data_IF_354315820941
#
_entry.id   IF_354315820941
#
_cell.length_a   1.000
_cell.length_b   1.000
_cell.length_c   1.000
_cell.angle_alpha   90.00
_cell.angle_beta   90.00
_cell.angle_gamma   90.00
#
_symmetry.space_group_name_H-M   'P 1'
#
loop_
_entity.id
_entity.type
_entity.pdbx_description
1 polymer ?
#
# COMPACT_ATOMS: atom_id res chain seq x y z
N UNK A 1 25.71 10.18 -11.73
CA UNK A 1 24.76 9.72 -11.43
C UNK A 1 24.72 9.24 -9.43
N UNK A 2 23.70 10.22 -8.90
CA UNK A 2 23.15 8.73 -7.46
C UNK A 2 22.56 8.56 -7.38
N UNK A 3 22.92 7.15 -7.61
CA UNK A 3 22.61 5.29 -7.58
C UNK A 3 22.69 5.31 -6.21
N UNK A 4 21.17 6.14 -5.44
CA UNK A 4 20.57 5.48 -4.37
C UNK A 4 19.28 4.90 -4.37
N UNK A 5 20.17 3.55 -3.99
CA UNK A 5 19.44 2.22 -3.80
C UNK A 5 19.10 2.45 -2.03
N UNK A 6 18.03 2.93 -2.09
CA UNK A 6 17.07 2.78 -0.56
C UNK A 6 16.80 1.78 -0.11
N UNK A 7 17.59 1.17 -0.01
CA UNK A 7 17.49 0.01 1.30
C UNK A 7 16.83 0.93 2.20
N UNK A 8 15.85 0.74 2.76
CA UNK A 8 15.10 1.16 3.70
C UNK A 8 15.47 0.18 4.78
N UNK A 9 16.55 -0.21 5.98
CA UNK A 9 16.00 -0.70 6.96
C UNK A 9 15.51 -0.34 8.11
N UNK A 10 14.22 -0.14 8.09
CA UNK A 10 13.14 0.27 8.67
C UNK A 10 11.68 -0.83 9.08
N UNK A 11 11.53 -1.20 9.76
CA UNK A 11 10.26 -1.72 10.25
C UNK A 11 9.01 -0.92 9.54
N UNK A 12 8.27 -1.59 8.68
CA UNK A 12 7.48 -0.73 8.50
C UNK A 12 6.26 -1.03 9.40
N UNK A 13 5.48 0.02 9.57
CA UNK A 13 4.24 -0.22 11.01
C UNK A 13 2.49 -0.53 10.03
N UNK A 14 2.31 -1.20 10.72
CA UNK A 14 0.59 -1.24 10.42
C UNK A 14 -0.11 0.00 11.11
N UNK A 15 -0.60 0.65 10.16
CA UNK A 15 -1.25 1.80 11.40
C UNK A 15 -2.64 1.47 11.24
N UNK A 16 -3.35 0.64 12.08
CA UNK A 16 -4.81 0.21 11.94
C UNK A 16 -5.19 0.48 13.64
N UNK A 17 -6.95 0.95 13.32
CA UNK A 17 -7.13 0.72 14.64
C UNK A 17 -7.59 -1.00 15.70
N UNK A 18 -7.51 -0.49 16.70
CA UNK A 18 -7.29 -1.40 17.70
C UNK A 18 -8.06 -2.60 17.52
N UNK A 19 -9.49 -2.35 17.22
CA UNK A 19 -10.34 -3.17 17.20
C UNK A 19 -11.28 -3.38 15.85
N UNK A 20 -12.38 -4.13 15.13
CA UNK A 20 -12.47 -3.79 13.75
C UNK A 20 -14.24 -3.87 14.34
N UNK A 21 -15.06 -3.54 13.81
CA UNK A 21 -16.75 -3.48 14.31
C UNK A 21 -17.31 -3.78 13.20
N UNK A 22 -16.98 -4.14 12.04
CA UNK A 22 -17.30 -4.67 10.69
C UNK A 22 -17.41 -6.18 10.74
N UNK A 23 -17.15 -7.04 12.17
CA UNK A 23 -16.99 -8.11 11.42
C UNK A 23 -18.23 -9.00 12.29
N UNK A 24 -18.33 -10.47 12.19
CA UNK A 24 -19.46 -10.63 12.57
C UNK A 24 -18.54 -11.79 13.76
N UNK A 25 -19.09 -12.51 15.11
CA UNK A 25 -18.52 -13.41 16.13
C UNK A 25 -17.28 -14.58 15.80
N UNK A 26 -16.22 -14.54 16.67
CA UNK A 26 -16.14 -15.13 16.25
C UNK A 26 -16.55 -16.44 15.77
N UNK A 27 -15.45 -17.90 14.98
CA UNK A 27 -15.97 -18.98 15.36
C UNK A 27 -15.49 -19.76 16.51
N UNK A 28 -16.51 -20.41 16.91
CA UNK A 28 -16.34 -21.12 18.36
C UNK A 28 -15.84 -23.08 18.10
N UNK A 29 -14.96 -23.09 18.68
CA UNK A 29 -14.72 -24.74 17.99
C UNK A 29 -15.38 -25.66 19.27
N UNK A 30 -16.76 -25.95 18.97
CA UNK A 30 -17.07 -27.20 18.96
C UNK A 30 -17.89 -28.39 18.98
N UNK A 31 -18.22 -30.03 19.45
CA UNK A 31 -18.44 -30.80 18.98
C UNK A 31 -19.82 -30.83 18.02
N UNK A 32 -19.80 -29.92 17.55
CA UNK A 32 -21.42 -29.33 16.71
C UNK A 32 -21.13 -28.46 15.85
N UNK A 33 -21.39 -27.96 14.38
CA UNK A 33 -21.10 -26.95 13.98
C UNK A 33 -22.12 -26.13 14.31
N UNK A 34 -21.73 -25.31 15.34
CA UNK A 34 -22.80 -24.09 15.43
C UNK A 34 -21.75 -23.37 14.47
N UNK A 35 -23.34 -22.85 13.52
CA UNK A 35 -22.69 -22.02 12.19
C UNK A 35 -23.33 -20.22 13.29
N UNK A 36 -22.16 -19.63 13.82
CA UNK A 36 -22.56 -18.65 14.15
C UNK A 36 -23.38 -17.48 13.54
N UNK A 37 -24.63 -16.93 13.84
CA UNK A 37 -24.91 -15.92 12.52
C UNK A 37 -24.25 -14.96 12.32
N UNK A 38 -23.46 -14.83 10.84
CA UNK A 38 -22.69 -13.87 10.68
C UNK A 38 -23.03 -12.62 9.92
N UNK A 39 -24.22 -12.26 10.14
CA UNK A 39 -25.18 -10.87 9.39
C UNK A 39 -25.11 -9.90 10.87
N UNK A 40 -24.86 -10.21 12.40
CA UNK A 40 -24.81 -9.39 13.24
C UNK A 40 -23.46 -8.97 13.26
N UNK A 41 -23.31 -7.91 13.45
CA UNK A 41 -21.68 -7.08 13.99
C UNK A 41 -20.94 -7.35 15.20
N UNK A 42 -20.22 -7.52 15.27
CA UNK A 42 -19.42 -7.53 16.81
C UNK A 42 -17.86 -7.30 16.64
N UNK A 43 -17.62 -6.29 17.40
CA UNK A 43 -16.41 -5.53 18.02
C UNK A 43 -15.43 -6.81 18.14
N UNK A 44 -13.98 -6.74 17.41
CA UNK A 44 -13.25 -7.73 17.41
C UNK A 44 -11.81 -6.95 17.61
N UNK A 45 -10.73 -7.77 18.59
CA UNK A 45 -9.67 -7.53 18.69
C UNK A 45 -8.56 -6.86 16.73
N UNK A 46 -8.32 -6.51 16.47
CA UNK A 46 -7.80 -6.50 14.59
C UNK A 46 -6.56 -6.90 14.84
N UNK A 47 -6.18 -7.90 14.37
CA UNK A 47 -5.25 -8.89 14.22
C UNK A 47 -3.56 -7.85 13.72
N UNK A 48 -3.95 -7.09 13.07
CA UNK A 48 -3.16 -6.28 12.22
C UNK A 48 -2.71 -5.67 13.34
N UNK A 49 -3.37 -5.43 14.82
CA UNK A 49 -2.93 -4.04 15.58
C UNK A 49 -1.20 -4.56 16.31
N UNK A 50 -0.51 -3.28 16.08
CA UNK A 50 0.43 -3.29 16.58
C UNK A 50 1.56 -4.39 15.88
N UNK A 51 1.15 -4.91 14.39
CA UNK A 51 1.70 -5.78 13.77
C UNK A 51 2.99 -4.96 12.87
N UNK A 52 4.03 -5.24 12.10
CA UNK A 52 5.32 -4.72 11.24
C UNK A 52 4.99 -5.56 9.82
N UNK A 53 5.62 -5.27 9.18
CA UNK A 53 5.86 -5.65 8.01
C UNK A 53 7.60 -6.16 8.18
N UNK A 54 7.92 -7.48 8.28
CA UNK A 54 9.52 -7.92 8.04
C UNK A 54 10.06 -7.43 6.72
N UNK A 55 9.42 -7.19 5.88
CA UNK A 55 10.60 -7.21 4.54
C UNK A 55 9.74 -6.55 3.64
N UNK A 56 10.74 -5.35 2.92
CA UNK A 56 10.00 -4.43 2.48
C UNK A 56 10.57 -3.49 1.16
N UNK A 57 11.09 -3.80 0.41
CA UNK A 57 11.81 -3.07 -0.80
C UNK A 57 11.45 -2.64 -1.65
N UNK A 58 12.18 -1.57 -1.13
CA UNK A 58 11.52 -0.21 -2.69
C UNK A 58 12.93 -0.12 -3.32
N UNK A 59 12.86 -0.23 -4.65
CA UNK A 59 13.84 -0.02 -5.82
C UNK A 59 13.36 1.09 -6.74
N UNK A 60 14.14 2.11 -6.91
CA UNK A 60 14.13 3.45 -7.54
C UNK A 60 15.36 3.74 -8.12
N UNK A 61 15.32 4.17 -9.87
CA UNK A 61 16.54 4.13 -10.77
C UNK A 61 15.86 5.54 -11.12
N UNK A 62 16.47 6.83 -10.85
CA UNK A 62 16.04 8.10 -11.35
C UNK A 62 17.50 8.75 -12.06
N UNK A 63 17.46 9.00 -13.37
CA UNK A 63 18.11 9.83 -14.39
C UNK A 63 17.50 11.29 -14.55
N UNK A 64 19.03 12.20 -14.23
CA UNK A 64 18.26 14.06 -14.51
C UNK A 64 19.14 13.97 -15.92
N UNK A 65 18.24 14.91 -16.58
CA UNK A 65 18.65 15.78 -18.19
C UNK A 65 18.72 17.00 -18.10
N UNK A 66 19.89 17.73 -18.58
CA UNK A 66 19.46 19.18 -18.38
C UNK A 66 19.89 19.48 -20.11
N UNK A 67 19.18 20.67 -20.32
CA UNK A 67 19.72 21.02 -21.96
C UNK A 67 19.73 22.86 -21.50
N UNK A 68 20.58 23.27 -21.52
CA UNK A 68 20.75 24.66 -21.60
C UNK A 68 20.62 25.69 -23.13
N UNK A 69 19.51 25.81 -23.07
CA UNK A 69 19.07 26.30 -24.42
C UNK A 69 19.24 28.07 -24.46
N UNK A 70 20.24 28.32 -25.04
CA UNK A 70 20.52 30.10 -25.06
C UNK A 70 20.85 30.51 -23.59
N UNK A 71 21.50 31.97 -23.62
CA UNK A 71 22.58 32.13 -22.21
C UNK A 71 21.33 32.41 -21.46
N UNK A 72 19.85 31.61 -21.17
CA UNK A 72 18.92 32.48 -20.54
C UNK A 72 17.85 31.69 -20.17
N UNK A 73 18.07 30.39 -21.10
CA UNK A 73 16.80 29.27 -20.86
C UNK A 73 17.36 28.00 -20.04
N UNK A 74 16.87 27.27 -19.36
CA UNK A 74 17.32 26.01 -18.97
C UNK A 74 16.17 24.81 -19.01
N UNK A 75 16.07 24.05 -19.61
CA UNK A 75 14.50 22.90 -19.58
C UNK A 75 15.55 21.45 -18.97
N UNK A 76 15.13 21.32 -17.78
CA UNK A 76 15.37 19.99 -16.92
C UNK A 76 14.26 18.88 -17.26
N UNK A 77 14.56 17.26 -17.38
CA UNK A 77 13.60 16.04 -16.96
C UNK A 77 14.19 15.81 -16.14
N UNK A 78 13.43 14.76 -15.18
CA UNK A 78 13.84 13.55 -14.47
C UNK A 78 12.89 12.23 -14.80
N UNK A 79 13.19 11.27 -15.46
CA UNK A 79 12.70 10.25 -15.35
C UNK A 79 13.07 9.08 -14.26
N UNK A 80 12.14 8.75 -13.93
CA UNK A 80 12.25 7.39 -12.89
C UNK A 80 11.67 6.29 -12.78
N UNK A 81 12.05 4.90 -12.69
CA UNK A 81 11.58 3.73 -12.85
C UNK A 81 11.52 3.51 -11.31
N UNK A 82 10.57 3.12 -10.93
CA UNK A 82 9.90 2.38 -9.34
C UNK A 82 9.77 0.91 -9.25
N UNK A 83 10.18 0.25 -8.52
CA UNK A 83 9.35 -1.46 -8.12
C UNK A 83 9.30 -0.93 -6.92
N UNK A 84 8.17 -2.07 -6.18
CA UNK A 84 8.33 -2.54 -4.79
C UNK A 84 7.70 -3.92 -4.56
N UNK A 85 8.31 -4.43 -3.40
CA UNK A 85 8.16 -5.41 -2.45
C UNK A 85 7.37 -5.77 -1.44
N UNK A 86 6.84 -6.09 -0.81
CA UNK A 86 6.07 -5.96 0.16
C UNK A 86 6.10 -7.87 0.66
N UNK A 87 6.01 -8.11 1.87
CA UNK A 87 6.04 -9.31 2.54
C UNK A 87 6.08 -9.66 3.85
N UNK A 88 4.31 -10.31 4.61
CA UNK A 88 4.40 -10.78 5.85
C UNK A 88 3.71 -11.17 6.33
N UNK A 89 3.16 -11.61 7.41
CA UNK A 89 2.41 -12.35 7.69
C UNK A 89 0.96 -12.02 7.12
N UNK A 90 0.04 -12.76 6.91
CA UNK A 90 -1.30 -12.53 6.63
C UNK A 90 -2.14 -11.81 8.10
N UNK A 91 -1.47 -12.23 8.82
CA UNK A 91 -1.94 -11.04 10.04
C UNK A 91 -1.74 -9.78 10.01
N UNK A 92 -0.68 -9.36 10.03
CA UNK A 92 -0.06 -7.51 9.50
C UNK A 92 -1.11 -7.12 8.39
N UNK A 93 -1.36 -8.08 7.60
CA UNK A 93 -2.78 -7.05 6.26
C UNK A 93 -3.99 -7.28 6.14
N UNK A 94 -4.27 -7.76 8.00
CA UNK A 94 -5.63 -8.14 8.45
C UNK A 94 -6.20 -8.89 7.60
N UNK A 95 -5.90 -9.82 6.73
CA UNK A 95 -6.48 -10.82 5.75
C UNK A 95 -7.95 -11.42 6.40
N UNK A 96 -8.90 -11.29 6.45
CA UNK A 96 -10.49 -11.43 6.31
C UNK A 96 -10.59 -12.61 5.99
N UNK A 97 -11.51 -13.70 6.88
CA UNK A 97 -12.75 -14.32 5.40
C UNK A 97 -14.17 -14.76 6.48
N UNK A 98 -15.08 -15.61 5.60
CA UNK A 98 -15.79 -16.43 6.31
C UNK A 98 -16.15 -17.64 6.14
N UNK A 99 -16.10 -18.50 7.47
CA UNK A 99 -16.67 -19.52 7.04
C UNK A 99 -17.36 -20.12 7.80
N UNK A 100 -17.80 -21.10 7.34
CA UNK A 100 -18.92 -22.32 7.94
C UNK A 100 -20.36 -21.48 8.08
N UNK A 101 -20.60 -21.22 7.36
CA UNK A 101 -21.87 -20.43 6.84
C UNK A 101 -23.23 -21.79 6.50
N UNK A 102 -24.30 -21.36 7.02
CA UNK A 102 -25.17 -22.80 6.25
C UNK A 102 -26.08 -22.00 5.53
N UNK A 103 -25.76 -21.61 4.49
CA UNK A 103 -26.77 -20.61 3.67
C UNK A 103 -26.99 -21.56 2.15
N UNK A 104 -28.10 -22.05 1.78
CA UNK A 104 -28.31 -22.98 0.63
C UNK A 104 -28.30 -21.76 -0.64
N UNK A 105 -28.83 -20.54 -0.37
CA UNK A 105 -28.80 -19.38 -1.33
C UNK A 105 -27.94 -18.52 -1.17
N UNK A 106 -27.39 -17.94 -2.63
CA UNK A 106 -26.04 -17.09 -3.11
C UNK A 106 -26.67 -15.81 -2.10
N UNK A 107 -27.94 -15.30 -1.80
CA UNK A 107 -28.41 -14.27 -1.49
C UNK A 107 -28.14 -14.00 0.24
N UNK A 108 -27.86 -14.91 1.07
CA UNK A 108 -27.96 -14.83 2.43
C UNK A 108 -26.07 -14.74 2.63
N UNK A 109 -25.30 -15.04 1.53
CA UNK A 109 -23.37 -14.77 1.98
C UNK A 109 -23.33 -12.99 1.51
N UNK A 110 -24.25 -12.69 1.05
CA UNK A 110 -24.16 -11.02 0.83
C UNK A 110 -24.05 -10.48 1.82
N UNK A 111 -25.05 -10.43 2.67
CA UNK A 111 -25.52 -10.21 3.75
C UNK A 111 -24.61 -10.74 5.42
N UNK A 112 -23.80 -11.41 4.80
CA UNK A 112 -22.62 -12.14 6.24
C UNK A 112 -21.48 -11.30 6.11
N UNK A 113 -20.87 -11.32 7.11
CA UNK A 113 -19.78 -10.50 7.36
C UNK A 113 -18.83 -11.52 7.55
N UNK A 114 -17.29 -11.16 7.90
CA UNK A 114 -15.90 -11.75 7.61
C UNK A 114 -16.24 -12.18 9.35
N UNK A 115 -16.18 -13.43 9.55
CA UNK A 115 -16.11 -13.96 11.25
C UNK A 115 -14.62 -15.00 11.46
N UNK A 116 -13.18 -14.95 10.58
CA UNK A 116 -11.77 -15.33 11.14
C UNK A 116 -11.33 -14.32 10.18
N UNK A 117 -9.78 -13.93 11.47
CA UNK A 117 -8.47 -13.66 10.42
C UNK A 117 -8.00 -14.89 10.21
N UNK A 118 -7.36 -14.40 9.08
CA UNK A 118 -6.50 -15.91 8.70
C UNK A 118 -4.87 -15.24 9.28
N UNK A 119 -4.26 -16.04 10.25
CA UNK A 119 -3.01 -15.52 10.38
C UNK A 119 -1.51 -16.53 10.41
N UNK A 120 -2.37 -17.81 9.79
CA UNK A 120 -1.38 -18.72 9.21
C UNK A 120 -0.95 -18.58 7.46
N UNK A 121 -1.15 -17.42 6.74
CA UNK A 121 -0.98 -17.20 5.74
C UNK A 121 0.80 -16.24 5.25
N UNK A 122 0.93 -16.02 4.25
CA UNK A 122 1.63 -15.27 3.92
C UNK A 122 1.53 -14.82 2.91
N UNK A 123 1.54 -13.19 2.79
CA UNK A 123 0.87 -12.14 1.80
C UNK A 123 2.23 -11.49 0.98
N UNK A 124 2.20 -11.94 -0.15
CA UNK A 124 3.25 -11.29 -1.16
C UNK A 124 2.53 -10.56 -2.07
N UNK A 125 3.38 -9.18 -2.01
CA UNK A 125 2.74 -8.24 -2.99
C UNK A 125 4.30 -7.57 -3.56
N UNK A 126 3.70 -7.72 -5.04
CA UNK A 126 4.83 -7.12 -5.96
C UNK A 126 4.41 -6.43 -7.18
N UNK A 127 5.11 -5.13 -7.31
CA UNK A 127 4.65 -4.34 -7.89
C UNK A 127 5.52 -3.90 -9.16
N UNK A 128 4.46 -4.11 -10.50
CA UNK A 128 4.75 -3.40 -11.66
C UNK A 128 6.18 -2.37 -11.58
N UNK A 129 7.14 -2.64 -12.74
CA UNK A 129 7.63 -1.11 -12.61
C UNK A 129 7.11 -0.23 -13.46
N UNK A 130 6.83 1.07 -12.67
CA UNK A 130 6.47 2.18 -12.58
C UNK A 130 7.00 3.20 -13.31
N UNK A 131 7.08 4.16 -14.15
CA UNK A 131 7.58 5.19 -14.90
C UNK A 131 6.64 6.03 -14.73
N UNK A 132 7.53 7.38 -14.02
CA UNK A 132 7.12 8.91 -13.93
C UNK A 132 8.58 9.25 -14.50
N UNK A 133 7.77 10.59 -15.00
CA UNK A 133 8.74 11.50 -15.49
C UNK A 133 7.88 13.17 -15.24
N UNK A 134 9.15 14.22 -15.17
CA UNK A 134 8.44 15.15 -15.03
C UNK A 134 9.65 16.45 -16.00
N UNK A 135 9.07 16.95 -16.21
CA UNK A 135 9.84 18.14 -17.12
C UNK A 135 9.39 19.56 -16.58
N UNK A 136 10.87 20.66 -16.48
CA UNK A 136 10.42 21.87 -16.13
C UNK A 136 11.17 22.52 -17.09
N UNK A 137 11.08 24.06 -16.56
CA UNK A 137 12.05 25.16 -16.98
C UNK A 137 12.00 25.94 -15.99
N UNK A 138 13.71 26.90 -16.53
CA UNK A 138 14.18 27.31 -15.36
C UNK A 138 14.79 28.56 -16.35
N UNK A 139 14.11 29.95 -16.28
CA UNK A 139 14.46 31.14 -17.03
C UNK A 139 14.80 32.24 -15.72
N UNK A 140 16.00 33.14 -16.65
CA UNK A 140 16.41 34.44 -15.67
C UNK A 140 16.58 35.84 -16.67
N UNK A 141 14.76 36.04 -15.75
CA UNK A 141 14.49 37.64 -16.32
C UNK A 141 15.34 38.71 -15.81
N UNK A 142 16.40 39.45 -16.72
CA UNK A 142 16.94 40.60 -15.92
C UNK A 142 17.25 41.77 -17.05
N UNK A 143 16.44 42.45 -16.92
CA UNK A 143 16.10 43.97 -18.03
C UNK A 143 17.95 44.38 -17.36
N UNK A 144 19.03 43.71 -18.40
CA UNK A 144 19.78 44.89 -18.74
C UNK A 144 19.58 46.57 -19.29
N UNK A 145 18.74 47.65 -18.73
CA UNK A 145 19.01 48.89 -18.92
C UNK A 145 20.47 49.23 -19.83
N UNK A 146 20.03 49.19 -21.26
CA UNK A 146 20.78 50.01 -22.30
C UNK A 146 20.33 49.45 -23.85
N UNK A 147 18.60 49.20 -24.13
CA UNK A 147 18.50 49.15 -25.45
C UNK A 147 17.98 50.15 -25.82
N UNK A 148 18.91 51.52 -26.06
CA UNK A 148 18.57 52.46 -26.71
C UNK A 148 18.05 52.28 -28.36
N UNK A 149 16.69 52.83 -28.64
CA UNK A 149 15.96 52.82 -29.96
C UNK A 149 16.75 53.45 -30.80
#
# INVERSE_FOLDING_TARGET
>A
GFYGDYVFDRVLKTDVTKTVDDMAAALTIGTSVNVADAATAATRDNAAYGKHIHDAEWATNAAYLALNIWDRFDVFCTLGASSGYFKAGSDAFSVVGLFGINGTTVTSINDDRPNVFLTQGVVELYTDTSFSWSIGARGALWECGCATL
#
